data_IF_405289105982
#
_entry.id   IF_405289105982
#
_cell.length_a   1.000
_cell.length_b   1.000
_cell.length_c   1.000
_cell.angle_alpha   90.00
_cell.angle_beta   90.00
_cell.angle_gamma   90.00
#
_symmetry.space_group_name_H-M   'P 1'
#
loop_
_entity.id
_entity.type
_entity.pdbx_description
1 polymer ?
#
# COMPACT_ATOMS: atom_id res chain seq x y z
N UNK A 1 -1.99 10.83 -23.94
CA UNK A 1 -3.08 11.03 -24.63
C UNK A 1 -4.12 10.66 -23.51
N UNK A 2 -5.13 10.84 -23.85
CA UNK A 2 -6.26 10.84 -22.50
C UNK A 2 -7.53 10.37 -22.47
N UNK A 3 -7.91 8.87 -21.60
CA UNK A 3 -8.44 8.20 -21.39
C UNK A 3 -10.18 8.98 -21.06
N UNK A 4 -11.21 9.30 -21.79
CA UNK A 4 -12.38 10.06 -21.52
C UNK A 4 -12.91 8.58 -20.61
N UNK A 5 -13.74 9.20 -19.26
CA UNK A 5 -13.98 8.59 -17.95
C UNK A 5 -15.55 8.10 -18.40
N UNK A 6 -15.86 7.45 -17.92
CA UNK A 6 -17.44 6.92 -17.83
C UNK A 6 -18.42 8.06 -18.12
N UNK A 7 -18.45 9.36 -17.09
CA UNK A 7 -19.18 10.31 -17.12
C UNK A 7 -19.48 11.07 -18.25
N UNK A 8 -17.83 10.82 -18.96
CA UNK A 8 -17.45 12.17 -20.25
C UNK A 8 -18.67 11.48 -21.57
N UNK A 9 -18.81 10.21 -21.06
CA UNK A 9 -19.51 9.79 -22.63
C UNK A 9 -20.95 9.10 -22.15
N UNK A 10 -21.67 9.34 -21.04
CA UNK A 10 -22.78 9.24 -20.36
C UNK A 10 -22.79 7.62 -19.73
N UNK A 11 -22.21 7.10 -19.20
CA UNK A 11 -22.17 5.77 -19.34
C UNK A 11 -23.32 5.75 -18.32
N UNK A 12 -23.98 4.53 -18.65
CA UNK A 12 -25.28 3.70 -17.30
C UNK A 12 -24.31 3.12 -16.44
N UNK A 13 -24.83 2.81 -14.84
CA UNK A 13 -24.16 2.40 -13.87
C UNK A 13 -23.99 0.59 -15.04
N UNK A 14 -22.98 -0.05 -14.02
CA UNK A 14 -22.89 -1.37 -14.56
C UNK A 14 -24.34 -2.10 -13.72
N UNK A 15 -25.02 -3.13 -14.19
CA UNK A 15 -25.66 -3.70 -13.29
C UNK A 15 -25.00 -4.63 -12.04
N UNK A 16 -23.87 -5.18 -12.27
CA UNK A 16 -22.72 -5.71 -11.24
C UNK A 16 -21.69 -5.71 -11.58
N UNK A 17 -20.61 -5.32 -10.53
CA UNK A 17 -19.10 -5.37 -11.03
C UNK A 17 -18.06 -6.75 -10.22
N UNK A 18 -17.74 -7.29 -11.33
CA UNK A 18 -17.09 -8.43 -10.65
C UNK A 18 -14.98 -7.97 -10.64
N UNK A 19 -14.49 -7.66 -9.88
CA UNK A 19 -13.09 -7.35 -9.95
C UNK A 19 -12.01 -8.36 -10.29
N UNK A 20 -11.66 -7.41 -11.08
CA UNK A 20 -10.21 -8.44 -11.57
C UNK A 20 -8.79 -8.12 -10.97
N UNK A 21 -7.84 -8.79 -10.41
CA UNK A 21 -6.47 -8.82 -9.82
C UNK A 21 -5.58 -8.53 -11.36
N UNK A 22 -4.62 -7.74 -11.47
CA UNK A 22 -3.60 -7.10 -12.75
C UNK A 22 -2.62 -7.99 -12.06
N UNK A 23 -2.20 -9.29 -11.44
CA UNK A 23 -1.91 -10.13 -11.47
C UNK A 23 -2.08 -11.47 -12.17
N UNK A 24 -3.32 -11.77 -12.49
CA UNK A 24 -4.48 -12.37 -13.55
C UNK A 24 -4.39 -12.29 -14.68
N UNK A 25 -3.78 -10.67 -14.74
CA UNK A 25 -3.63 -10.44 -17.08
C UNK A 25 -2.50 -11.19 -16.90
N UNK A 26 -2.45 -11.40 -18.25
CA UNK A 26 -1.65 -12.19 -19.20
C UNK A 26 -1.73 -12.10 -20.46
N UNK A 27 -2.16 -11.34 -21.49
CA UNK A 27 -2.63 -10.64 -22.44
C UNK A 27 -3.60 -9.80 -22.65
N UNK A 28 -3.86 -8.99 -23.86
CA UNK A 28 -4.58 -7.72 -24.18
C UNK A 28 -4.55 -8.06 -25.42
N UNK A 29 -6.16 -7.96 -25.79
CA UNK A 29 -7.17 -8.44 -26.95
C UNK A 29 -7.83 -7.15 -27.64
N UNK A 30 -7.22 -7.29 -29.38
CA UNK A 30 -7.87 -6.36 -30.01
C UNK A 30 -9.21 -6.43 -30.30
N UNK A 31 -9.99 -5.77 -30.38
CA UNK A 31 -11.17 -5.94 -31.23
C UNK A 31 -11.59 -4.94 -32.16
N UNK A 32 -12.65 -5.43 -33.08
CA UNK A 32 -13.54 -3.95 -33.49
C UNK A 32 -14.99 -4.38 -32.70
N UNK A 33 -15.73 -2.93 -33.23
CA UNK A 33 -17.65 -2.83 -32.89
C UNK A 33 -17.95 -3.98 -34.11
N UNK A 34 -16.97 -3.96 -35.36
CA UNK A 34 -17.86 -4.35 -37.02
C UNK A 34 -19.06 -3.22 -36.83
N UNK A 35 -19.07 -1.75 -36.20
CA UNK A 35 -20.18 -1.26 -36.40
C UNK A 35 -19.74 0.26 -37.20
N UNK A 36 -20.52 0.95 -37.53
CA UNK A 36 -20.49 2.44 -38.06
C UNK A 36 -19.31 3.44 -37.06
N UNK A 37 -18.40 3.60 -37.90
CA UNK A 37 -17.42 4.75 -36.96
C UNK A 37 -17.76 5.76 -36.06
N UNK A 38 -18.89 6.08 -36.50
CA UNK A 38 -19.86 7.30 -35.80
C UNK A 38 -20.36 6.78 -34.38
N UNK A 39 -20.48 5.30 -34.66
CA UNK A 39 -21.15 4.39 -33.19
C UNK A 39 -20.65 5.05 -31.95
N UNK A 40 -21.50 5.34 -30.70
CA UNK A 40 -20.88 6.20 -29.44
C UNK A 40 -20.95 4.42 -28.55
N UNK A 41 -19.63 4.61 -27.48
CA UNK A 41 -19.56 3.97 -26.56
C UNK A 41 -20.82 3.54 -25.65
N UNK A 42 -21.79 4.67 -25.92
CA UNK A 42 -23.21 4.51 -24.75
C UNK A 42 -24.14 3.62 -25.70
N UNK A 43 -24.03 3.96 -27.40
CA UNK A 43 -24.90 2.87 -28.35
C UNK A 43 -24.17 1.29 -28.11
N UNK A 44 -23.05 1.17 -27.93
CA UNK A 44 -22.42 0.16 -27.49
C UNK A 44 -23.19 -0.84 -26.28
N UNK A 45 -22.86 0.10 -25.24
CA UNK A 45 -23.46 -0.52 -23.73
C UNK A 45 -24.76 -0.73 -24.01
N UNK A 46 -25.68 -0.18 -24.71
CA UNK A 46 -27.43 0.23 -24.47
C UNK A 46 -27.41 -1.68 -25.35
N UNK A 47 -26.46 -1.95 -26.30
CA UNK A 47 -26.97 -2.84 -26.97
C UNK A 47 -26.09 -4.35 -26.14
N UNK A 48 -25.49 -4.21 -25.62
CA UNK A 48 -24.91 -4.93 -24.51
C UNK A 48 -25.75 -5.29 -23.67
N UNK A 49 -26.14 -4.23 -22.91
CA UNK A 49 -26.99 -4.75 -21.66
C UNK A 49 -28.71 -4.62 -21.94
N UNK A 50 -29.21 -3.86 -23.01
CA UNK A 50 -30.44 -3.89 -23.34
C UNK A 50 -30.65 -5.13 -24.20
N UNK A 51 -30.07 -5.56 -24.92
CA UNK A 51 -30.22 -6.63 -26.16
C UNK A 51 -29.34 -8.44 -26.14
N UNK A 52 -28.25 -8.13 -25.36
CA UNK A 52 -27.71 -9.06 -24.51
C UNK A 52 -27.66 -9.35 -23.23
N UNK A 53 -28.57 -8.33 -22.53
CA UNK A 53 -28.63 -8.97 -21.47
C UNK A 53 -27.48 -9.07 -20.23
N UNK A 54 -26.11 -8.36 -20.84
CA UNK A 54 -24.94 -8.47 -19.96
C UNK A 54 -25.00 -7.23 -18.93
N UNK A 55 -24.10 -7.17 -17.90
CA UNK A 55 -24.02 -6.16 -17.03
C UNK A 55 -23.78 -4.84 -17.27
N UNK A 56 -22.88 -5.07 -17.89
CA UNK A 56 -22.31 -3.81 -18.61
C UNK A 56 -21.54 -4.02 -20.55
N UNK A 57 -20.91 -2.90 -20.87
CA UNK A 57 -20.71 -2.87 -22.12
C UNK A 57 -19.48 -3.97 -21.73
N UNK A 58 -18.97 -4.65 -22.55
CA UNK A 58 -18.54 -5.35 -23.32
C UNK A 58 -16.29 -5.60 -22.80
N UNK A 59 -15.77 -4.12 -23.67
CA UNK A 59 -14.58 -4.04 -23.33
C UNK A 59 -14.44 -3.13 -22.64
N UNK A 60 -13.18 -3.32 -21.87
CA UNK A 60 -11.97 -2.68 -20.73
C UNK A 60 -12.35 -0.99 -21.38
N UNK A 61 -11.49 -1.16 -22.53
CA UNK A 61 -11.75 0.12 -23.28
C UNK A 61 -11.72 0.39 -24.59
N UNK A 62 -12.29 1.25 -25.07
CA UNK A 62 -12.68 1.63 -26.23
C UNK A 62 -11.54 2.69 -27.31
N UNK A 63 -11.38 2.71 -29.04
CA UNK A 63 -11.01 3.57 -29.13
C UNK A 63 -11.85 4.31 -30.54
N UNK A 64 -11.78 5.43 -31.22
CA UNK A 64 -12.19 5.60 -32.18
C UNK A 64 -11.31 5.88 -33.16
N UNK A 65 -11.68 6.47 -34.57
CA UNK A 65 -10.93 6.67 -35.97
C UNK A 65 -10.04 7.84 -35.38
N UNK A 66 -10.47 8.68 -34.43
CA UNK A 66 -9.57 9.83 -33.82
C UNK A 66 -8.39 9.61 -33.08
N UNK A 67 -8.41 8.64 -32.81
CA UNK A 67 -7.62 7.99 -31.44
C UNK A 67 -7.89 8.60 -30.12
N UNK A 68 -9.12 8.85 -29.95
CA UNK A 68 -9.88 9.30 -28.57
C UNK A 68 -9.93 8.07 -27.94
N UNK A 69 -9.93 7.97 -26.89
CA UNK A 69 -10.05 6.88 -25.87
C UNK A 69 -11.22 6.77 -24.88
N UNK A 70 -12.04 5.54 -24.77
CA UNK A 70 -12.64 5.86 -23.88
C UNK A 70 -12.80 4.76 -22.80
N UNK A 71 -13.04 4.81 -21.65
CA UNK A 71 -13.37 4.19 -20.53
C UNK A 71 -14.67 3.39 -20.86
N UNK A 72 -14.33 1.89 -20.83
CA UNK A 72 -15.21 0.74 -20.67
C UNK A 72 -15.51 0.27 -19.35
N UNK A 73 -15.63 -1.22 -18.76
CA UNK A 73 -15.09 -1.64 -17.40
C UNK A 73 -13.82 -0.94 -16.75
N UNK A 74 -12.78 -0.53 -17.83
CA UNK A 74 -11.63 -0.47 -17.27
C UNK A 74 -10.35 -0.98 -16.64
N UNK A 75 -9.60 -0.86 -16.14
CA UNK A 75 -8.25 -2.00 -15.84
C UNK A 75 -8.80 -2.65 -14.62
N UNK A 76 -10.02 -3.27 -14.14
CA UNK A 76 -9.70 -3.54 -12.97
C UNK A 76 -11.10 -4.36 -12.34
N UNK A 77 -11.74 -4.93 -14.02
CA UNK A 77 -12.98 -5.33 -13.88
C UNK A 77 -12.97 -6.18 -14.87
N UNK A 78 -13.57 -7.33 -14.58
CA UNK A 78 -14.16 -8.75 -15.74
C UNK A 78 -14.35 -8.13 -17.04
N UNK A 79 -13.73 -8.22 -18.33
CA UNK A 79 -14.30 -7.87 -19.42
C UNK A 79 -15.53 -9.13 -19.71
N UNK A 80 -16.72 -8.71 -20.65
CA UNK A 80 -17.55 -9.54 -21.43
C UNK A 80 -17.16 -9.62 -22.88
N UNK A 81 -16.04 -9.85 -23.40
CA UNK A 81 -15.48 -9.32 -24.38
C UNK A 81 -14.55 -10.52 -25.52
N UNK A 82 -14.11 -11.93 -24.37
CA UNK A 82 -13.70 -13.13 -25.13
C UNK A 82 -13.79 -14.04 -24.07
N UNK A 83 -15.04 -14.77 -23.82
CA UNK A 83 -14.99 -16.05 -22.96
C UNK A 83 -14.22 -17.36 -23.34
N UNK A 84 -12.98 -17.78 -22.81
CA UNK A 84 -12.74 -18.00 -21.43
C UNK A 84 -11.89 -16.66 -21.06
N UNK A 85 -11.57 -16.14 -21.52
CA UNK A 85 -10.18 -15.03 -21.27
C UNK A 85 -10.49 -13.79 -21.01
N UNK A 86 -11.93 -13.55 -20.72
CA UNK A 86 -12.44 -12.29 -20.34
C UNK A 86 -11.63 -11.98 -18.50
N UNK A 87 -11.34 -12.85 -17.74
CA UNK A 87 -10.28 -13.08 -16.41
C UNK A 87 -8.46 -12.49 -17.04
N UNK A 88 -7.90 -13.41 -17.90
CA UNK A 88 -6.73 -13.24 -18.39
C UNK A 88 -6.37 -12.32 -18.98
N UNK A 89 -7.43 -11.32 -19.94
CA UNK A 89 -7.38 -10.69 -21.06
C UNK A 89 -7.83 -8.91 -20.95
N UNK A 90 -7.38 -7.77 -20.99
CA UNK A 90 -8.22 -6.44 -21.14
C UNK A 90 -8.40 -6.33 -22.34
N UNK A 91 -9.62 -6.06 -22.62
CA UNK A 91 -10.16 -6.06 -24.39
C UNK A 91 -10.19 -4.87 -24.64
N UNK A 92 -9.37 -4.29 -25.33
CA UNK A 92 -10.26 -2.91 -26.37
C UNK A 92 -10.63 -3.09 -27.68
N UNK A 93 -11.94 -2.15 -27.58
CA UNK A 93 -12.64 -2.53 -28.86
C UNK A 93 -12.31 -0.79 -29.87
N UNK A 94 -12.14 -1.38 -31.12
CA UNK A 94 -12.16 -0.47 -32.36
C UNK A 94 -13.35 -0.12 -32.42
N UNK A 95 -13.57 1.13 -32.63
CA UNK A 95 -14.97 1.27 -33.16
C UNK A 95 -15.02 2.00 -34.61
N UNK A 96 -15.71 0.79 -35.39
CA UNK A 96 -15.58 1.14 -36.47
C UNK A 96 -15.22 -0.17 -37.14
N UNK A 97 -15.25 -0.44 -38.48
CA UNK A 97 -15.23 -2.08 -39.74
C UNK A 97 -13.58 -2.48 -39.69
N UNK A 98 -13.62 -3.41 -40.18
CA UNK A 98 -12.19 -3.68 -40.91
C UNK A 98 -11.36 -2.37 -42.33
N UNK A 99 -10.69 -2.08 -42.25
CA UNK A 99 -9.47 -1.22 -42.94
C UNK A 99 -9.85 0.21 -42.21
N UNK A 100 -10.86 0.88 -41.53
CA UNK A 100 -11.05 1.80 -41.12
C UNK A 100 -10.39 2.65 -39.53
N UNK A 101 -9.71 1.28 -39.10
CA UNK A 101 -8.59 1.98 -38.17
C UNK A 101 -7.63 2.52 -38.73
N UNK A 102 -7.24 3.93 -37.88
CA UNK A 102 -6.30 4.97 -38.52
C UNK A 102 -4.56 4.92 -37.91
N UNK A 103 -3.93 5.49 -37.89
CA UNK A 103 -2.56 5.38 -37.28
C UNK A 103 -3.04 6.18 -35.98
N UNK A 104 -3.58 6.90 -35.82
CA UNK A 104 -4.21 7.30 -34.22
C UNK A 104 -4.96 5.97 -33.34
N UNK A 105 -5.42 5.68 -34.41
CA UNK A 105 -6.32 4.83 -33.23
C UNK A 105 -4.80 3.78 -32.92
N UNK A 106 -4.04 2.85 -33.56
CA UNK A 106 -3.76 2.40 -33.54
C UNK A 106 -2.44 3.08 -32.59
N UNK A 107 -1.76 4.18 -32.40
CA UNK A 107 -1.01 4.76 -31.50
C UNK A 107 -1.99 4.73 -29.71
N UNK A 108 -3.40 4.95 -30.43
CA UNK A 108 -4.03 5.07 -28.82
C UNK A 108 -4.40 3.56 -28.15
N UNK A 109 -4.19 2.47 -29.02
CA UNK A 109 -4.27 1.21 -28.52
C UNK A 109 -2.89 0.69 -27.69
N UNK A 110 -1.77 0.90 -28.64
CA UNK A 110 -0.52 1.06 -27.83
C UNK A 110 -0.18 1.50 -26.70
N UNK A 111 -0.94 2.62 -26.72
CA UNK A 111 -0.76 2.96 -25.37
C UNK A 111 -1.23 2.79 -24.21
N UNK A 112 -2.64 2.39 -24.27
CA UNK A 112 -3.04 1.42 -23.95
C UNK A 112 -2.76 -0.28 -23.30
N UNK A 113 -1.88 -0.43 -24.45
CA UNK A 113 -1.09 -1.67 -24.23
C UNK A 113 -0.21 -1.62 -23.13
N UNK A 114 1.07 -0.45 -23.17
CA UNK A 114 1.81 0.16 -22.82
C UNK A 114 1.67 0.20 -21.15
N UNK A 115 0.01 0.81 -21.02
CA UNK A 115 0.11 1.35 -19.63
C UNK A 115 -0.80 0.16 -18.99
N UNK A 116 -1.33 -0.81 -19.76
CA UNK A 116 -1.50 -2.49 -19.13
C UNK A 116 -0.41 -3.38 -18.71
N UNK A 117 0.99 -2.71 -19.28
CA UNK A 117 2.33 -3.91 -18.79
C UNK A 117 2.86 -2.93 -17.56
N UNK A 118 2.84 -1.72 -17.60
CA UNK A 118 2.92 -1.03 -16.54
C UNK A 118 2.17 -1.78 -15.33
N UNK A 119 1.04 -1.42 -15.04
CA UNK A 119 0.21 -2.04 -14.55
C UNK A 119 0.14 -3.41 -13.91
N UNK A 120 0.53 -3.93 -14.59
CA UNK A 120 0.54 -5.67 -14.47
C UNK A 120 2.21 -5.84 -13.88
N UNK A 121 2.94 -5.14 -14.23
CA UNK A 121 4.86 -5.20 -13.71
C UNK A 121 4.94 -6.59 -15.08
N UNK A 122 4.76 -6.25 -16.15
CA UNK A 122 4.81 -7.40 -16.99
C UNK A 122 4.60 -7.13 -18.57
N UNK A 123 4.98 -7.76 -19.64
CA UNK A 123 4.67 -7.51 -21.04
C UNK A 123 3.33 -8.47 -21.44
N UNK A 124 2.12 -7.94 -21.17
CA UNK A 124 1.21 -8.73 -21.09
C UNK A 124 1.21 -9.72 -23.20
N UNK A 125 0.65 -11.06 -23.31
CA UNK A 125 1.04 -11.18 -24.32
C UNK A 125 -0.51 -10.27 -25.45
N UNK A 126 0.12 -10.24 -26.82
CA UNK A 126 -0.56 -9.20 -27.59
C UNK A 126 -1.04 -10.13 -28.32
N UNK A 127 -2.60 -10.04 -28.36
CA UNK A 127 -3.65 -10.90 -29.17
C UNK A 127 -4.22 -10.28 -29.75
N UNK A 128 -5.28 -10.80 -30.34
CA UNK A 128 -6.45 -9.91 -31.50
C UNK A 128 -7.58 -11.11 -31.46
N UNK A 129 -8.96 -10.81 -30.97
CA UNK A 129 -10.29 -11.65 -30.78
C UNK A 129 -10.07 -12.87 -31.84
N UNK A 130 -9.98 -13.23 -33.28
CA UNK A 130 -9.73 -14.45 -33.89
C UNK A 130 -8.64 -15.38 -33.51
N UNK A 131 -7.25 -15.07 -32.68
CA UNK A 131 -6.35 -15.11 -32.37
C UNK A 131 -6.43 -15.72 -30.82
N UNK A 132 -7.31 -15.79 -30.45
CA UNK A 132 -7.45 -16.13 -28.69
C UNK A 132 -8.16 -17.97 -29.09
N UNK A 133 -7.35 -18.77 -28.12
CA UNK A 133 -7.69 -19.86 -28.60
C UNK A 133 -9.49 -20.48 -28.03
N UNK A 134 -9.52 -21.08 -29.42
CA UNK A 134 -11.47 -21.29 -29.04
C UNK A 134 -12.42 -20.18 -29.59
N UNK A 135 -11.56 -19.34 -30.39
CA UNK A 135 -12.50 -18.37 -30.80
C UNK A 135 -12.57 -18.08 -32.42
N UNK A 136 -13.82 -18.41 -32.67
CA UNK A 136 -14.05 -18.16 -34.61
C UNK A 136 -14.26 -16.66 -34.92
N UNK A 137 -14.13 -15.58 -35.35
CA UNK A 137 -14.27 -14.48 -35.83
C UNK A 137 -12.73 -14.01 -36.57
N UNK A 138 -14.10 -13.39 -37.19
CA UNK A 138 -13.22 -12.32 -38.61
C UNK A 138 -12.39 -10.97 -37.60
N UNK A 139 -12.83 -10.65 -36.20
CA UNK A 139 -12.70 -9.56 -35.38
C UNK A 139 -11.02 -9.89 -34.98
N UNK A 140 -10.52 -8.73 -35.09
CA UNK A 140 -10.73 -7.31 -35.35
C UNK A 140 -10.23 -6.56 -36.98
N UNK A 141 -10.60 -7.82 -37.80
CA UNK A 141 -10.64 -7.68 -39.12
C UNK A 141 -8.70 -7.73 -39.49
N UNK A 142 -8.51 -7.80 -40.94
CA UNK A 142 -7.48 -7.89 -41.74
C UNK A 142 -5.99 -6.71 -41.10
N UNK A 143 -6.39 -5.33 -40.96
CA UNK A 143 -5.64 -5.15 -40.87
C UNK A 143 -4.79 -4.59 -39.75
N UNK A 144 -5.98 -4.45 -38.77
CA UNK A 144 -5.71 -4.59 -37.33
C UNK A 144 -4.87 -6.00 -36.73
N UNK A 145 -5.31 -7.19 -37.17
CA UNK A 145 -4.71 -8.17 -37.24
C UNK A 145 -3.46 -8.19 -37.18
N UNK A 146 -2.94 -7.85 -38.50
CA UNK A 146 -1.57 -7.93 -39.00
C UNK A 146 -0.72 -6.91 -38.58
N UNK A 147 -1.17 -5.81 -37.77
CA UNK A 147 -0.78 -4.88 -36.81
C UNK A 147 -0.38 -5.82 -35.57
N UNK A 148 -1.16 -6.48 -34.97
CA UNK A 148 -0.58 -6.74 -33.59
C UNK A 148 0.71 -7.93 -34.17
N UNK A 149 0.14 -8.97 -35.05
CA UNK A 149 1.01 -9.80 -35.47
C UNK A 149 2.44 -9.14 -35.72
N UNK A 150 2.61 -7.35 -36.08
CA UNK A 150 3.66 -7.54 -36.10
C UNK A 150 4.33 -6.76 -34.59
N UNK A 151 3.78 -6.61 -33.67
CA UNK A 151 4.05 -6.68 -32.27
C UNK A 151 3.30 -5.04 -32.10
N UNK A 152 2.21 -4.66 -32.93
CA UNK A 152 1.58 -3.70 -32.43
C UNK A 152 2.54 -2.29 -32.53
N UNK A 153 3.12 -2.14 -34.03
CA UNK A 153 4.35 -1.29 -33.79
C UNK A 153 3.79 0.28 -33.87
N UNK A 154 4.32 1.31 -33.27
CA UNK A 154 4.07 2.55 -33.01
C UNK A 154 4.38 3.36 -32.33
N UNK A 155 4.43 4.75 -32.61
CA UNK A 155 4.88 5.87 -30.98
C UNK A 155 4.22 5.30 -29.89
N UNK A 156 5.05 5.13 -28.89
CA UNK A 156 4.88 5.05 -27.17
C UNK A 156 4.19 6.33 -27.03
N UNK A 157 3.15 7.02 -27.04
CA UNK A 157 2.52 8.07 -26.22
C UNK A 157 1.88 7.54 -24.74
N UNK A 158 2.26 8.30 -23.57
CA UNK A 158 1.98 8.00 -22.56
C UNK A 158 0.63 8.35 -22.71
N UNK A 159 0.12 7.64 -21.55
CA UNK A 159 -1.92 7.72 -21.50
C UNK A 159 -2.12 8.20 -19.59
N UNK A 160 -3.09 9.35 -20.21
CA UNK A 160 -3.69 9.93 -18.94
C UNK A 160 -5.37 9.32 -19.35
N UNK A 161 -6.09 9.74 -17.82
CA UNK A 161 -7.76 9.32 -18.36
C UNK A 161 -8.37 10.44 -18.19
N UNK A 162 -8.12 11.81 -18.91
CA UNK A 162 -9.16 12.24 -19.99
C UNK A 162 -10.21 13.25 -19.17
N UNK A 163 -9.71 13.70 -17.76
CA UNK A 163 -10.08 14.57 -16.20
C UNK A 163 -8.97 15.91 -16.42
N UNK A 164 -7.84 15.86 -17.30
CA UNK A 164 -6.88 16.46 -17.11
C UNK A 164 -5.64 16.11 -15.52
N UNK A 165 -6.38 14.87 -15.38
CA UNK A 165 -5.70 14.08 -14.51
C UNK A 165 -5.34 12.96 -14.89
N UNK A 166 -4.27 12.64 -14.63
CA UNK A 166 -3.62 11.20 -14.63
C UNK A 166 -4.52 10.69 -13.33
N UNK A 167 -5.18 9.03 -13.53
CA UNK A 167 -5.27 8.15 -12.47
C UNK A 167 -3.58 7.78 -12.26
N UNK A 168 -2.82 8.69 -11.09
CA UNK A 168 -1.74 8.43 -10.49
C UNK A 168 -1.79 7.65 -9.22
N UNK A 169 -2.87 7.08 -8.94
CA UNK A 169 -4.43 6.91 -7.96
C UNK A 169 -3.47 5.38 -7.24
N UNK A 170 -2.73 4.91 -8.20
CA UNK A 170 -1.98 3.38 -7.79
C UNK A 170 -0.81 3.35 -8.45
N UNK A 171 0.20 3.86 -8.12
CA UNK A 171 1.37 2.74 -8.69
C UNK A 171 1.78 1.51 -7.85
N UNK A 172 2.16 0.85 -8.43
CA UNK A 172 2.73 -0.25 -7.34
C UNK A 172 3.67 0.31 -6.17
N UNK A 173 4.15 1.57 -6.20
CA UNK A 173 4.95 2.01 -5.57
C UNK A 173 4.15 2.56 -4.15
N UNK A 174 2.58 3.60 -4.38
CA UNK A 174 2.69 4.28 -3.50
C UNK A 174 0.95 4.84 -3.84
N UNK A 175 0.12 4.34 -2.63
CA UNK A 175 -1.54 4.66 -2.95
C UNK A 175 -1.20 5.90 -2.95
N UNK A 176 -2.41 6.62 -3.56
CA UNK A 176 -2.83 8.32 -3.63
C UNK A 176 -3.40 8.96 -2.54
N UNK A 177 -3.49 8.51 -1.30
CA UNK A 177 -3.56 8.97 -0.04
C UNK A 177 -2.18 9.27 0.59
N UNK A 178 -1.11 8.24 0.31
CA UNK A 178 -0.25 8.48 0.61
C UNK A 178 1.16 9.42 0.27
N UNK A 179 0.43 9.41 -1.32
CA UNK A 179 1.10 10.47 -2.19
C UNK A 179 0.69 12.23 -1.83
N UNK A 180 -0.83 12.11 -1.81
CA UNK A 180 -1.31 13.18 -0.83
C UNK A 180 -0.69 13.56 0.48
N UNK A 181 -0.59 12.70 1.14
CA UNK A 181 0.49 13.03 2.33
C UNK A 181 1.72 13.44 2.05
N UNK A 182 2.51 12.81 1.43
CA UNK A 182 3.90 13.21 0.96
C UNK A 182 4.37 14.57 0.57
N UNK A 183 3.31 14.88 -0.38
CA UNK A 183 2.68 16.38 -1.02
C UNK A 183 2.84 17.29 0.10
N UNK A 184 1.65 17.30 0.79
CA UNK A 184 1.74 17.89 2.26
C UNK A 184 2.88 18.04 3.34
N UNK A 185 3.58 16.62 3.28
CA UNK A 185 4.65 16.62 4.34
C UNK A 185 6.03 17.48 4.09
N UNK A 186 5.83 17.68 2.62
CA UNK A 186 7.40 18.56 2.17
C UNK A 186 6.73 20.56 2.00
N UNK A 187 5.51 20.49 2.20
CA UNK A 187 5.12 22.01 2.51
C UNK A 187 4.08 22.66 1.77
N UNK A 188 3.20 21.88 0.82
CA UNK A 188 2.80 22.02 -0.09
C UNK A 188 1.59 23.18 0.67
N UNK A 189 1.12 24.16 -0.24
CA UNK A 189 0.05 24.95 0.45
C UNK A 189 -0.89 25.54 -1.02
N UNK A 190 -1.98 25.27 -1.05
CA UNK A 190 -2.86 24.93 0.16
C UNK A 190 -2.99 22.82 0.52
N UNK A 191 -2.51 23.20 1.88
CA UNK A 191 -3.02 21.80 1.99
C UNK A 191 -3.86 20.92 1.32
N UNK A 192 -2.92 19.53 0.19
CA UNK A 192 -4.34 17.97 0.07
C UNK A 192 -5.09 18.09 1.33
N UNK A 193 -6.74 17.68 1.04
CA UNK A 193 -7.59 16.69 1.76
C UNK A 193 -6.40 15.59 1.14
N UNK A 194 -6.53 14.51 2.51
CA UNK A 194 -5.77 13.57 2.25
C UNK A 194 -7.07 12.19 2.20
N UNK A 195 -7.73 11.89 1.02
CA UNK A 195 -9.36 11.54 0.81
C UNK A 195 -8.98 10.15 0.08
N UNK A 196 -7.66 9.90 -0.35
CA UNK A 196 -6.96 8.96 -1.10
C UNK A 196 -8.44 8.99 -3.06
N UNK A 197 -8.91 10.05 -2.52
CA UNK A 197 -9.06 10.49 -4.24
C UNK A 197 -8.13 11.41 -5.01
N UNK A 198 -7.72 11.21 -6.62
CA UNK A 198 -6.97 11.50 -7.46
C UNK A 198 -7.88 12.63 -7.97
N UNK A 199 -7.59 14.11 -7.34
CA UNK A 199 -7.66 15.12 -7.98
C UNK A 199 -7.18 16.01 -8.70
N UNK A 200 -7.82 17.48 -9.11
CA UNK A 200 -6.45 18.25 -10.05
C UNK A 200 -5.50 18.85 -8.51
N UNK A 201 -6.21 19.20 -7.76
CA UNK A 201 -5.37 19.40 -6.26
C UNK A 201 -4.20 18.33 -6.13
N UNK A 202 -4.48 17.17 -6.17
CA UNK A 202 -3.39 16.22 -5.94
C UNK A 202 -2.21 16.07 -7.04
N UNK A 203 -3.02 15.85 -8.74
CA UNK A 203 -1.94 16.34 -9.19
C UNK A 203 -1.07 17.36 -9.28
N UNK A 204 -1.75 18.80 -8.98
CA UNK A 204 -0.65 20.06 -8.73
C UNK A 204 0.44 19.56 -8.12
N UNK A 205 -0.23 19.41 -6.83
CA UNK A 205 0.87 18.65 -5.88
C UNK A 205 1.70 17.50 -5.76
N UNK A 206 1.68 16.87 -6.60
CA UNK A 206 2.47 15.85 -7.20
C UNK A 206 3.83 16.40 -8.19
N UNK A 207 3.16 17.23 -8.99
CA UNK A 207 3.86 17.81 -9.77
C UNK A 207 5.03 18.51 -9.04
N UNK A 208 4.36 19.48 -8.00
CA UNK A 208 5.18 20.37 -7.07
C UNK A 208 6.33 19.73 -6.79
N UNK A 209 5.79 18.62 -6.28
CA UNK A 209 6.56 17.70 -5.18
C UNK A 209 7.67 17.34 -6.41
N UNK A 210 7.53 16.92 -7.14
CA UNK A 210 8.24 16.33 -8.56
C UNK A 210 9.60 17.25 -8.69
N UNK A 211 8.63 18.68 -9.28
CA UNK A 211 9.98 19.52 -9.22
C UNK A 211 10.51 19.83 -7.72
N UNK A 212 10.34 20.04 -6.73
CA UNK A 212 11.07 20.08 -5.51
C UNK A 212 11.97 19.27 -5.59
N UNK A 213 11.93 17.72 -5.98
CA UNK A 213 12.41 16.58 -5.36
C UNK A 213 14.02 16.30 -6.94
N UNK A 214 13.73 17.27 -7.83
CA UNK A 214 14.12 17.35 -8.55
C UNK A 214 14.12 16.19 -10.05
N UNK A 215 13.14 15.89 -9.99
CA UNK A 215 12.55 14.96 -11.15
C UNK A 215 11.86 15.16 -12.43
N UNK A 216 11.46 15.17 -13.04
CA UNK A 216 10.54 15.40 -14.26
C UNK A 216 8.79 15.28 -13.22
N UNK A 217 8.42 16.86 -13.82
CA UNK A 217 7.28 16.75 -13.40
C UNK A 217 6.27 16.51 -13.92
N UNK A 218 5.81 14.97 -14.22
CA UNK A 218 4.90 14.67 -14.96
C UNK A 218 3.45 14.20 -14.52
N UNK A 219 3.66 14.32 -12.86
CA UNK A 219 2.15 14.06 -12.19
C UNK A 219 2.09 12.44 -11.94
N UNK A 220 3.10 11.85 -12.44
CA UNK A 220 3.28 10.58 -12.28
C UNK A 220 4.17 9.79 -11.11
N UNK A 221 3.46 9.23 -10.27
CA UNK A 221 4.48 8.94 -8.52
C UNK A 221 5.19 7.57 -9.15
N UNK A 222 5.99 7.07 -10.25
CA UNK A 222 6.66 6.42 -10.60
C UNK A 222 7.66 5.95 -10.06
N UNK A 223 8.69 5.00 -10.25
CA UNK A 223 9.56 4.49 -9.02
C UNK A 223 10.79 5.84 -9.25
N UNK A 224 11.20 6.46 -10.20
CA UNK A 224 12.12 7.25 -10.23
C UNK A 224 11.43 8.89 -9.40
N UNK A 225 10.73 8.71 -8.95
CA UNK A 225 9.95 9.65 -8.47
C UNK A 225 9.74 9.34 -6.51
N UNK A 226 9.42 7.87 -6.42
CA UNK A 226 9.96 7.82 -5.59
C UNK A 226 11.20 7.21 -4.62
N UNK A 227 12.36 7.20 -5.69
CA UNK A 227 13.67 7.23 -5.79
C UNK A 227 14.29 8.69 -5.13
N UNK A 228 13.62 9.80 -5.92
CA UNK A 228 14.28 10.75 -5.64
C UNK A 228 13.57 11.55 -4.45
N UNK A 229 12.47 11.29 -4.35
CA UNK A 229 11.65 12.01 -2.63
C UNK A 229 12.36 11.04 -1.72
N UNK A 230 12.56 9.80 -1.49
CA UNK A 230 13.54 8.81 -0.61
C UNK A 230 14.83 9.86 -0.63
N UNK A 231 15.56 9.61 -1.71
CA UNK A 231 16.93 10.60 -1.76
C UNK A 231 16.89 11.78 -0.54
N UNK A 232 15.95 13.08 -1.33
CA UNK A 232 15.50 14.26 -1.05
C UNK A 232 15.15 14.12 0.48
N UNK A 233 14.23 13.09 0.97
CA UNK A 233 14.38 13.11 2.59
C UNK A 233 15.41 12.86 3.43
N UNK A 234 16.60 12.38 2.45
CA UNK A 234 17.82 11.45 2.93
C UNK A 234 18.10 10.08 3.18
N UNK A 235 17.36 9.53 2.37
CA UNK A 235 17.19 7.61 2.28
C UNK A 235 18.30 6.97 2.30
N UNK A 236 17.92 5.81 2.67
CA UNK A 236 18.47 4.59 2.84
C UNK A 236 17.97 3.01 2.31
N UNK A 237 18.71 1.80 2.04
CA UNK A 237 17.88 1.06 1.16
C UNK A 237 16.47 0.12 2.15
N UNK A 238 15.22 0.24 1.58
CA UNK A 238 13.98 -0.64 2.72
C UNK A 238 12.88 -0.16 1.23
N UNK A 239 12.42 -1.57 1.26
CA UNK A 239 11.22 -1.82 0.25
C UNK A 239 10.06 -1.11 1.41
N UNK A 240 9.14 -0.78 0.79
CA UNK A 240 7.72 -0.34 1.41
C UNK A 240 7.60 0.99 2.45
N UNK A 241 7.11 1.94 1.92
CA UNK A 241 6.44 3.25 2.77
C UNK A 241 7.47 3.91 3.90
N UNK A 242 8.34 3.79 4.09
CA UNK A 242 9.87 4.47 4.72
C UNK A 242 11.09 3.96 4.23
N UNK A 243 11.76 5.00 4.29
CA UNK A 243 13.32 4.12 4.96
C UNK A 243 13.64 4.39 5.99
N UNK A 244 12.64 4.28 7.09
CA UNK A 244 13.09 4.14 8.60
C UNK A 244 12.99 2.98 9.39
N UNK A 245 11.91 2.70 8.61
CA UNK A 245 11.10 1.12 9.47
C UNK A 245 10.93 0.13 7.79
N UNK A 246 10.98 -0.88 7.58
CA UNK A 246 10.65 -2.33 6.79
C UNK A 246 8.99 -2.15 7.46
N UNK A 247 7.79 -2.75 6.38
CA UNK A 247 6.72 -2.67 6.51
C UNK A 247 6.54 -4.09 7.45
N UNK A 248 7.67 -5.00 7.62
CA UNK A 248 7.83 -6.21 8.30
C UNK A 248 7.83 -5.66 9.95
N UNK A 249 8.88 -5.00 10.30
CA UNK A 249 8.88 -4.21 11.38
C UNK A 249 7.87 -3.15 12.04
N UNK A 250 7.26 -2.85 10.46
CA UNK A 250 5.96 -1.80 11.19
C UNK A 250 4.80 -2.70 11.83
N UNK A 251 4.62 -3.59 11.24
CA UNK A 251 3.56 -4.82 11.27
C UNK A 251 3.88 -5.14 12.79
N UNK A 252 5.36 -5.82 12.69
CA UNK A 252 5.79 -6.11 14.30
C UNK A 252 5.36 -5.28 15.19
N UNK A 253 5.85 -3.52 15.02
CA UNK A 253 5.70 -2.58 15.89
C UNK A 253 4.11 -2.22 15.98
N UNK A 254 3.23 -2.34 15.15
CA UNK A 254 1.91 -2.21 15.49
C UNK A 254 1.23 -3.50 16.50
N UNK A 255 1.67 -4.85 16.13
CA UNK A 255 1.44 -5.63 16.98
C UNK A 255 1.96 -5.36 18.28
N UNK A 256 3.11 -4.98 18.31
CA UNK A 256 3.67 -4.74 19.53
C UNK A 256 3.45 -4.04 20.54
N UNK A 257 2.28 -2.58 20.08
CA UNK A 257 1.76 -1.85 21.10
C UNK A 257 0.71 -2.79 21.54
N UNK A 258 -0.27 -3.69 20.41
CA UNK A 258 -1.23 -4.44 20.85
C UNK A 258 -2.42 -4.31 20.23
N UNK A 259 -2.58 -3.57 18.79
CA UNK A 259 -3.39 -3.66 18.19
C UNK A 259 -4.52 -5.24 17.68
N UNK A 260 -5.49 -5.06 17.74
CA UNK A 260 -6.39 -6.19 17.50
C UNK A 260 -7.32 -6.06 16.23
N UNK A 261 -7.45 -6.71 15.19
CA UNK A 261 -7.05 -8.32 14.93
C UNK A 261 -5.28 -7.96 14.80
N UNK A 262 -4.52 -8.60 14.79
CA UNK A 262 -3.14 -8.91 14.77
C UNK A 262 -2.82 -9.03 13.83
N UNK A 263 -1.70 -8.10 13.14
CA UNK A 263 -1.06 -8.54 11.63
C UNK A 263 -0.52 -9.47 11.48
N UNK A 264 -0.73 -10.00 10.10
CA UNK A 264 0.45 -11.13 9.72
C UNK A 264 1.97 -10.03 9.24
N UNK A 265 2.95 -10.71 9.44
CA UNK A 265 3.90 -10.10 9.43
C UNK A 265 4.50 -10.95 8.30
N UNK A 266 4.34 -10.35 7.43
CA UNK A 266 4.59 -11.28 6.09
C UNK A 266 5.13 -9.92 5.23
N UNK A 267 5.44 -8.69 5.93
CA UNK A 267 6.44 -7.50 4.72
C UNK A 267 5.35 -7.01 3.74
N UNK A 268 4.15 -7.48 3.20
CA UNK A 268 3.33 -7.09 2.48
C UNK A 268 2.55 -5.63 2.80
N UNK A 269 2.58 -4.54 1.95
CA UNK A 269 1.43 -3.80 2.54
C UNK A 269 0.41 -3.94 1.81
N UNK A 270 -0.85 -3.89 3.33
CA UNK A 270 -2.30 -4.17 3.08
C UNK A 270 -3.27 -3.20 4.05
N UNK A 271 -4.25 -3.53 3.56
CA UNK A 271 -5.20 -2.64 4.14
C UNK A 271 -5.43 -2.61 5.97
N UNK A 272 -5.12 -4.23 6.15
CA UNK A 272 -4.88 -4.25 7.13
C UNK A 272 -3.45 -3.62 8.10
N UNK A 273 -2.58 -3.63 7.45
CA UNK A 273 -1.08 -2.98 8.16
C UNK A 273 -1.64 -1.14 7.61
N UNK A 274 -2.29 -0.36 7.05
CA UNK A 274 -2.97 0.83 7.24
C UNK A 274 -3.23 0.88 7.93
N UNK A 275 -4.66 0.25 8.66
CA UNK A 275 -5.14 0.97 9.41
C UNK A 275 -4.22 0.45 10.97
N UNK A 276 -3.72 -0.35 10.90
CA UNK A 276 -2.90 -0.73 12.17
C UNK A 276 -1.61 0.03 12.34
N UNK A 277 -1.31 0.62 11.35
CA UNK A 277 -0.53 2.06 11.12
C UNK A 277 -0.89 3.28 11.32
N UNK A 278 -1.90 3.66 10.84
CA UNK A 278 -2.70 4.58 11.59
C UNK A 278 -3.28 4.60 12.44
N UNK A 279 -3.36 3.59 13.78
CA UNK A 279 -4.14 2.97 14.46
C UNK A 279 -2.69 3.44 15.95
N UNK A 280 -1.42 2.68 15.25
CA UNK A 280 -0.46 3.11 15.75
C UNK A 280 -0.04 4.44 15.96
N UNK A 281 0.03 5.11 14.88
CA UNK A 281 0.11 6.96 15.03
C UNK A 281 -1.26 7.66 15.87
N UNK A 282 -2.47 7.03 16.15
CA UNK A 282 -3.02 7.95 17.23
C UNK A 282 -2.77 7.08 18.55
N UNK A 283 -2.07 6.36 18.65
CA UNK A 283 -1.55 5.62 20.06
C UNK A 283 -0.61 6.21 20.19
N UNK A 284 0.76 6.59 19.32
CA UNK A 284 1.84 7.76 19.63
C UNK A 284 1.40 9.20 19.74
N UNK A 285 0.20 9.30 19.65
CA UNK A 285 -0.17 10.88 19.87
C UNK A 285 0.29 11.36 18.27
N UNK A 286 0.81 11.25 17.29
CA UNK A 286 0.99 11.89 15.95
C UNK A 286 -0.53 12.19 15.09
N UNK A 287 -0.10 12.53 13.85
CA UNK A 287 -1.25 12.31 12.65
C UNK A 287 -1.55 11.01 12.31
N UNK A 288 -2.50 10.45 12.18
CA UNK A 288 -3.20 9.25 11.69
C UNK A 288 -3.22 9.21 9.92
N UNK A 289 -2.13 9.78 9.51
CA UNK A 289 -1.98 9.92 7.68
C UNK A 289 -1.48 8.45 7.33
N UNK A 290 -1.26 7.47 7.94
CA UNK A 290 -0.73 5.84 7.87
C UNK A 290 0.57 6.01 6.83
N UNK A 291 1.50 7.18 7.11
CA UNK A 291 2.77 6.82 6.67
C UNK A 291 3.86 6.79 8.20
N UNK A 292 4.43 6.06 7.97
CA UNK A 292 5.46 5.80 9.05
C UNK A 292 6.70 6.52 8.87
N UNK A 293 6.86 8.23 8.65
CA UNK A 293 8.31 8.66 8.37
C UNK A 293 8.45 9.17 10.08
N UNK A 294 9.91 9.70 10.00
CA UNK A 294 10.45 10.17 11.12
C UNK A 294 10.03 10.50 12.11
N UNK A 295 8.63 11.66 11.99
CA UNK A 295 7.69 12.11 12.90
C UNK A 295 7.17 10.68 13.46
N UNK A 296 6.49 9.72 13.17
CA UNK A 296 6.07 8.47 13.60
C UNK A 296 6.84 7.75 14.28
N UNK A 297 8.03 7.22 13.60
CA UNK A 297 9.18 6.54 14.56
C UNK A 297 9.78 7.53 15.36
N UNK A 298 9.88 8.74 15.85
CA UNK A 298 10.80 9.61 16.82
C UNK A 298 9.52 9.59 17.67
N UNK A 299 8.16 8.98 17.73
CA UNK A 299 6.86 9.55 18.07
C UNK A 299 6.60 8.11 18.51
N UNK A 300 6.93 7.19 17.71
CA UNK A 300 6.99 5.54 18.64
C UNK A 300 8.00 5.23 19.13
N UNK A 301 8.84 5.42 19.11
CA UNK A 301 10.51 5.06 20.01
C UNK A 301 10.42 6.55 21.05
N UNK A 302 9.68 7.60 21.02
CA UNK A 302 9.32 8.14 22.11
C UNK A 302 8.20 7.47 22.92
N UNK A 303 7.32 7.12 22.37
CA UNK A 303 6.17 6.59 23.69
C UNK A 303 6.82 4.92 24.06
N UNK A 304 7.63 4.29 23.60
CA UNK A 304 8.47 3.54 24.16
C UNK A 304 9.31 4.35 25.05
N UNK A 305 9.79 5.26 24.66
CA UNK A 305 11.02 5.69 25.54
C UNK A 305 9.94 6.50 26.24
N UNK A 306 8.44 6.93 26.64
CA UNK A 306 8.19 7.69 27.64
C UNK A 306 7.37 6.70 28.48
N UNK A 307 7.01 5.59 28.42
CA UNK A 307 6.35 4.08 29.44
C UNK A 307 5.12 3.66 28.51
N UNK A 308 4.69 4.10 27.29
CA UNK A 308 3.34 3.38 26.84
C UNK A 308 3.30 1.93 26.22
N UNK A 309 3.02 0.96 27.30
CA UNK A 309 3.03 -0.69 26.94
C UNK A 309 4.47 -1.19 25.99
N UNK A 310 5.45 -1.26 26.79
CA UNK A 310 6.87 -2.19 26.23
C UNK A 310 6.04 -3.78 25.05
N UNK A 311 6.56 -3.97 24.25
CA UNK A 311 6.16 -5.61 23.45
C UNK A 311 6.60 -6.43 24.50
N UNK A 312 5.36 -7.44 24.58
CA UNK A 312 5.88 -8.32 25.51
C UNK A 312 6.49 -10.04 24.68
N UNK A 313 7.72 -9.72 24.71
CA UNK A 313 7.87 -10.45 23.54
C UNK A 313 9.45 -11.66 24.62
N UNK A 314 9.68 -10.89 25.86
CA UNK A 314 10.94 -11.49 26.72
C UNK A 314 11.75 -11.41 26.78
N UNK A 315 12.57 -10.26 25.97
CA UNK A 315 13.34 -9.71 25.31
C UNK A 315 13.82 -8.73 26.50
N UNK A 316 15.28 -8.60 26.81
CA UNK A 316 15.39 -7.56 28.36
C UNK A 316 16.33 -6.47 27.18
N UNK A 317 15.81 -6.18 26.35
CA UNK A 317 16.70 -5.18 25.68
C UNK A 317 16.36 -3.75 25.88
N UNK A 318 16.57 -2.95 25.31
CA UNK A 318 17.05 -1.07 25.55
C UNK A 318 16.01 -0.52 26.41
N UNK A 319 14.45 -0.88 25.72
CA UNK A 319 13.17 -0.12 25.81
C UNK A 319 12.82 -0.86 27.48
N UNK A 320 12.85 -2.02 27.40
CA UNK A 320 12.64 -2.75 28.55
C UNK A 320 13.21 -1.91 29.72
N UNK A 321 14.88 -1.94 29.59
CA UNK A 321 15.25 -2.10 30.39
C UNK A 321 15.18 -0.47 31.38
N UNK A 322 15.23 0.61 30.24
CA UNK A 322 15.28 1.81 30.08
C UNK A 322 14.03 2.12 31.12
N UNK A 323 12.38 1.40 30.78
CA UNK A 323 10.76 1.31 31.43
C UNK A 323 11.04 0.87 32.83
N UNK A 324 12.38 -0.13 33.00
CA UNK A 324 12.32 -0.83 34.63
C UNK A 324 13.29 0.47 35.25
N UNK A 325 14.28 0.94 35.05
CA UNK A 325 15.16 2.15 35.09
C UNK A 325 14.21 3.35 36.07
N UNK A 326 13.00 3.81 34.64
CA UNK A 326 12.39 4.73 35.45
C UNK A 326 11.61 4.48 36.30
N UNK A 327 10.72 3.15 36.88
CA UNK A 327 10.11 2.82 37.27
C UNK A 327 10.56 2.66 39.08
N UNK A 328 11.60 2.08 39.06
CA UNK A 328 12.47 1.68 40.08
C UNK A 328 13.61 3.23 40.59
N UNK A 329 13.23 4.25 39.62
CA UNK A 329 13.95 5.50 40.23
C UNK A 329 15.48 5.61 40.44
N UNK A 330 15.83 5.10 38.73
CA UNK A 330 17.47 5.04 38.80
C UNK A 330 17.19 6.12 37.52
N UNK A 331 18.49 6.50 36.87
CA UNK A 331 18.56 7.12 35.32
C UNK A 331 18.66 6.07 34.68
N UNK A 332 18.11 6.61 33.23
CA UNK A 332 17.21 5.57 32.34
C UNK A 332 17.85 5.84 31.71
N UNK A 333 18.73 5.33 31.25
CA UNK A 333 20.29 5.52 30.41
C UNK A 333 20.19 3.84 29.21
N UNK A 334 19.42 2.88 29.38
CA UNK A 334 19.00 2.23 28.25
C UNK A 334 20.47 0.63 28.79
N UNK A 335 20.99 1.12 29.71
CA UNK A 335 21.99 0.31 29.82
C UNK A 335 21.90 -0.57 31.50
N UNK A 336 21.23 -2.21 31.46
CA UNK A 336 21.23 -2.56 32.64
C UNK A 336 22.80 -2.87 33.17
N UNK A 337 22.62 -2.30 34.22
CA UNK A 337 24.27 -2.32 35.05
C UNK A 337 24.15 -1.92 36.84
N UNK A 338 25.46 -2.35 37.58
CA UNK A 338 24.96 -2.63 38.66
C UNK A 338 24.11 -1.58 39.35
N UNK A 339 24.30 -0.27 38.62
CA UNK A 339 23.30 0.73 39.12
C UNK A 339 22.15 0.20 39.56
N UNK A 340 21.45 0.16 37.86
CA UNK A 340 19.90 -0.44 38.09
C UNK A 340 19.67 -1.40 38.86
N UNK A 341 20.71 -2.30 38.66
CA UNK A 341 20.33 -3.59 40.30
C UNK A 341 19.93 -3.41 41.47
N UNK A 342 21.22 -2.17 41.82
CA UNK A 342 20.72 -1.80 43.08
C UNK A 342 19.33 -1.12 43.31
N UNK A 343 19.04 0.03 42.05
CA UNK A 343 17.38 0.65 41.68
C UNK A 343 16.68 -0.61 42.41
N UNK A 344 16.98 -1.75 41.51
CA UNK A 344 16.16 -3.30 41.84
C UNK A 344 16.01 -3.17 42.97
N UNK A 345 16.80 -3.90 43.92
CA UNK A 345 17.29 -4.31 45.09
C UNK A 345 16.29 -3.31 46.22
N UNK A 346 16.69 -2.05 46.05
CA UNK A 346 16.19 -0.79 46.90
C UNK A 346 14.70 -1.18 46.58
N UNK A 347 14.02 -1.47 45.27
CA UNK A 347 12.76 -1.43 45.08
C UNK A 347 12.47 -2.20 45.62
N UNK A 348 12.86 -3.41 45.33
CA UNK A 348 12.48 -4.75 46.00
C UNK A 348 12.22 -4.92 47.53
N UNK A 349 13.01 -4.32 47.94
CA UNK A 349 12.97 -4.37 49.54
C UNK A 349 12.23 -3.36 49.94
N UNK A 350 11.45 -2.23 49.51
CA UNK A 350 10.63 -1.43 49.66
C UNK A 350 9.26 -2.07 49.74
N UNK A 351 8.91 -2.51 48.29
CA UNK A 351 7.73 -3.01 48.09
C UNK A 351 7.09 -4.13 48.21
N UNK A 352 8.15 -5.19 48.59
CA UNK A 352 8.36 -6.16 48.93
C UNK A 352 8.70 -7.57 50.01
N UNK A 353 9.06 -6.12 50.44
CA UNK A 353 10.24 -6.99 52.04
C UNK A 353 11.35 -7.89 51.91
N UNK A 354 12.01 -7.55 50.67
CA UNK A 354 12.01 -9.17 50.33
C UNK A 354 13.30 -8.98 50.95
N UNK A 355 14.29 -8.13 52.14
CA UNK A 355 15.21 -8.45 52.55
C UNK A 355 16.58 -8.78 51.89
N UNK A 356 16.80 -8.00 51.06
CA UNK A 356 18.11 -8.16 49.93
C UNK A 356 19.31 -7.34 50.22
N UNK A 357 20.47 -8.08 49.86
CA UNK A 357 21.78 -7.05 50.07
C UNK A 357 22.10 -5.93 48.89
N UNK A 358 21.82 -5.48 49.54
CA UNK A 358 21.55 -3.79 47.85
C UNK A 358 23.27 -3.61 47.62
N UNK A 359 23.94 -5.04 46.59
CA UNK A 359 25.54 -5.17 46.31
C UNK A 359 25.67 -4.72 44.65
N UNK A 360 24.24 -4.64 43.85
CA UNK A 360 24.21 -4.44 42.41
C UNK A 360 24.54 -5.95 41.37
N UNK A 361 24.49 -6.66 42.25
CA UNK A 361 25.11 -7.93 41.60
C UNK A 361 23.86 -8.58 41.30
N UNK A 362 23.27 -9.26 40.21
CA UNK A 362 21.79 -9.93 39.32
C UNK A 362 22.30 -11.39 40.05
N UNK A 363 21.90 -11.52 41.07
CA UNK A 363 21.68 -13.06 41.62
C UNK A 363 20.41 -13.89 41.93
N UNK A 364 20.46 -14.95 41.69
CA UNK A 364 19.19 -15.51 42.15
C UNK A 364 17.94 -15.37 43.18
N UNK A 365 18.35 -14.66 44.25
CA UNK A 365 18.09 -13.95 45.37
C UNK A 365 17.46 -12.87 45.01
N UNK A 366 17.62 -12.07 44.27
CA UNK A 366 17.33 -11.03 43.54
C UNK A 366 16.20 -11.37 42.40
N UNK A 367 16.48 -12.21 41.71
CA UNK A 367 15.64 -12.63 40.75
C UNK A 367 14.25 -13.00 41.36
N UNK A 368 14.34 -14.32 42.14
CA UNK A 368 13.59 -14.66 42.76
C UNK A 368 12.36 -13.90 44.03
N UNK A 369 13.19 -12.54 44.27
CA UNK A 369 12.21 -11.74 44.65
C UNK A 369 11.38 -11.14 44.07
N UNK A 370 12.01 -10.76 42.50
CA UNK A 370 11.34 -9.80 41.67
C UNK A 370 10.29 -11.05 41.11
N UNK A 371 10.23 -12.13 40.71
CA UNK A 371 9.49 -13.18 40.58
C UNK A 371 8.06 -13.52 41.43
N UNK A 372 8.76 -13.57 43.07
CA UNK A 372 7.13 -13.27 43.95
C UNK A 372 7.11 -11.35 43.81
N UNK A 373 7.24 -10.50 43.47
CA UNK A 373 6.62 -9.64 43.37
C UNK A 373 5.99 -9.29 42.15
N UNK A 374 6.32 -10.01 40.95
CA UNK A 374 5.50 -10.02 39.28
C UNK A 374 4.23 -10.69 40.12
N UNK A 375 4.16 -11.90 40.71
CA UNK A 375 3.37 -12.71 40.75
C UNK A 375 2.42 -12.05 41.44
N UNK A 376 2.72 -11.43 42.96
CA UNK A 376 1.64 -10.58 43.56
C UNK A 376 1.37 -9.34 42.88
N UNK A 377 1.72 -8.98 42.22
CA UNK A 377 0.83 -7.50 41.61
C UNK A 377 0.13 -7.80 40.69
N UNK A 378 0.76 -8.47 39.60
CA UNK A 378 -0.21 -9.27 38.51
C UNK A 378 -0.56 -10.40 38.29
N UNK A 379 -0.45 -11.19 39.51
CA UNK A 379 -0.78 -12.62 39.26
C UNK A 379 0.03 -13.45 37.91
N UNK A 380 1.23 -13.36 37.54
CA UNK A 380 1.88 -13.78 36.69
C UNK A 380 2.18 -14.92 36.47
N UNK A 381 1.87 -16.01 37.53
CA UNK A 381 2.10 -17.57 38.01
C UNK A 381 3.43 -17.80 37.24
N UNK A 382 4.16 -17.30 37.65
CA UNK A 382 5.92 -17.93 37.53
C UNK A 382 6.36 -18.52 38.30
N UNK A 383 6.95 -19.70 38.38
CA UNK A 383 7.55 -20.75 39.42
C UNK A 383 8.96 -19.48 39.87
N UNK A 384 9.32 -19.83 41.16
CA UNK A 384 9.96 -18.78 41.94
C UNK A 384 11.45 -19.70 41.46
N UNK A 385 11.98 -19.84 40.50
CA UNK A 385 13.20 -20.25 40.57
C UNK A 385 14.97 -19.71 40.75
N UNK A 386 14.48 -18.08 40.33
CA UNK A 386 15.93 -17.58 40.83
C UNK A 386 16.26 -17.54 38.91
N UNK A 387 15.61 -17.65 38.13
CA UNK A 387 16.39 -17.81 36.34
C UNK A 387 15.76 -16.64 36.01
N UNK A 388 16.70 -15.91 35.25
CA UNK A 388 16.45 -14.48 34.30
C UNK A 388 15.95 -15.21 33.31
N UNK A 389 14.57 -15.50 33.16
CA UNK A 389 14.33 -16.40 31.57
C UNK A 389 13.46 -15.47 31.03
N UNK A 390 13.50 -15.96 29.63
CA UNK A 390 12.01 -15.02 29.14
C UNK A 390 10.95 -14.46 29.71
N UNK A 391 10.28 -16.14 30.17
CA UNK A 391 9.37 -16.07 31.02
C UNK A 391 9.30 -15.21 32.24
N UNK A 392 9.92 -14.70 32.97
CA UNK A 392 10.60 -13.39 34.23
C UNK A 392 10.31 -12.18 32.96
N UNK A 393 11.05 -12.40 32.00
CA UNK A 393 11.07 -10.94 31.39
C UNK A 393 9.55 -10.61 30.84
N UNK A 394 8.96 -11.63 30.38
CA UNK A 394 7.53 -10.98 29.94
C UNK A 394 6.74 -10.78 30.87
N UNK A 395 6.09 -11.36 32.16
CA UNK A 395 6.19 -11.02 33.36
C UNK A 395 6.19 -9.49 33.96
N UNK A 396 7.40 -9.36 33.39
CA UNK A 396 8.18 -7.65 34.07
C UNK A 396 7.81 -6.52 33.39
N UNK A 397 7.86 -7.01 31.68
CA UNK A 397 6.93 -6.33 30.36
C UNK A 397 5.61 -5.94 30.78
N UNK A 398 4.59 -6.86 31.18
CA UNK A 398 3.40 -6.89 32.06
C UNK A 398 2.69 -6.09 32.58
N UNK A 399 3.90 -5.98 33.64
CA UNK A 399 3.91 -5.38 35.09
C UNK A 399 3.94 -4.06 34.60
N UNK A 400 5.15 -3.79 34.31
CA UNK A 400 5.32 -2.19 33.48
C UNK A 400 4.42 -1.77 32.97
N UNK A 401 3.57 -2.32 31.37
CA UNK A 401 2.77 -1.80 31.01
C UNK A 401 1.21 -1.73 32.04
N UNK A 402 1.16 -1.89 32.67
CA UNK A 402 -0.18 -2.06 33.59
C UNK A 402 0.37 -0.82 35.10
N UNK A 403 1.89 -0.44 34.76
CA UNK A 403 1.82 0.52 35.87
C UNK A 403 2.13 -0.26 37.22
N UNK A 404 2.47 -1.89 37.04
CA UNK A 404 1.82 -2.15 38.52
C UNK A 404 3.58 -3.14 38.88
N UNK A 405 4.57 -2.32 38.51
CA UNK A 405 5.86 -2.80 39.44
C UNK A 405 5.97 -1.90 39.87
#
# INVERSE_FOLDING_TARGET
MSIQPRSQWGARPPRAVERVDPSARTGFTVHYSAGPPTQTPRQIQIYHMDSNGWDDIGYNFLVDTAGRIFEGRGWNVLGAHAAPHNTTHIGVCFIGQDGQATARTATAIRALYNRANELTGRTLAQTWHGGLSGQSTQCPGSALRAWVQGGMQGDDLPITDGTGNAHGGMTSVRTVAAQQSAVNGLGYSPQLTVDGVWGPLTDAGVRWLQTTVGVAADGLWGPATEAAYKAFTGGGSGGGMSSVRSVAAQQSAVNGLGYSPQLTVDGVWGPLTDAGVRWLQTTVGVAADGLWGPATEAAYNAYLDEGARLAVDGVFGPATITATQRTIGVTADGVWGPASVRGLQRHLNTWSSAGLTVDGAMGPGTVSALQRHLNRMINAGLTVDGAWGPATIRALQRALNLARL
#
